data_IF_905303911716
#
_entry.id   IF_905303911716
#
_cell.length_a   1.000
_cell.length_b   1.000
_cell.length_c   1.000
_cell.angle_alpha   90.00
_cell.angle_beta   90.00
_cell.angle_gamma   90.00
#
_symmetry.space_group_name_H-M   'P 1'
#
loop_
_entity.id
_entity.type
_entity.pdbx_description
1 polymer ?
#
# COMPACT_ATOMS: atom_id res chain seq x y z
N UNK A 1 5.33 -43.04 -7.43
CA UNK A 1 5.77 -41.92 -6.45
C UNK A 1 5.71 -40.89 -7.21
N UNK A 2 4.86 -40.23 -7.08
CA UNK A 2 4.17 -38.68 -8.16
C UNK A 2 4.89 -37.62 -7.23
N UNK A 3 5.60 -36.64 -8.01
CA UNK A 3 5.64 -35.21 -7.38
C UNK A 3 4.87 -34.50 -7.06
N UNK A 4 4.78 -34.44 -5.65
CA UNK A 4 4.02 -33.13 -5.42
C UNK A 4 4.64 -31.67 -6.02
N UNK A 5 3.23 -31.82 -7.03
CA UNK A 5 3.47 -30.10 -7.60
C UNK A 5 2.96 -28.99 -6.36
N UNK A 6 4.37 -28.28 -6.20
CA UNK A 6 4.06 -26.93 -5.27
C UNK A 6 3.46 -26.35 -6.37
N UNK A 7 2.16 -25.96 -6.71
CA UNK A 7 1.87 -24.93 -7.62
C UNK A 7 2.62 -23.67 -6.99
N UNK A 8 2.25 -22.49 -8.36
CA UNK A 8 3.10 -20.76 -7.72
C UNK A 8 2.39 -20.70 -6.22
N UNK A 9 3.08 -20.22 -5.35
CA UNK A 9 3.06 -20.12 -4.42
C UNK A 9 2.86 -18.21 -3.81
N UNK A 10 1.03 -18.18 -4.70
CA UNK A 10 0.29 -16.39 -4.93
C UNK A 10 0.22 -16.43 -3.35
N UNK A 11 1.05 -15.42 -2.65
CA UNK A 11 0.98 -14.94 -1.94
C UNK A 11 -0.47 -14.11 -1.69
N UNK A 12 -1.60 -14.82 -1.00
CA UNK A 12 -3.02 -14.35 -1.01
C UNK A 12 -3.03 -12.78 -0.49
N UNK A 13 -3.03 -12.19 -1.25
CA UNK A 13 -3.23 -10.25 -0.64
C UNK A 13 -4.96 -10.56 -0.63
N UNK A 14 -5.31 -10.09 1.07
CA UNK A 14 -6.65 -9.65 0.95
C UNK A 14 -7.13 -8.34 0.84
N UNK A 15 -7.83 -7.92 -0.28
CA UNK A 15 -8.18 -6.40 -0.05
C UNK A 15 -9.53 -6.44 0.99
N UNK A 16 -9.65 -5.54 1.13
CA UNK A 16 -10.96 -4.67 2.11
C UNK A 16 -11.67 -3.78 1.78
N UNK A 17 -13.06 -3.76 1.90
CA UNK A 17 -13.61 -1.75 0.75
C UNK A 17 -13.60 -1.27 1.86
N UNK A 18 -12.65 0.08 1.93
CA UNK A 18 -12.73 0.90 2.82
C UNK A 18 -13.45 1.87 2.56
N UNK A 19 -14.40 2.44 3.75
CA UNK A 19 -15.79 3.29 3.47
C UNK A 19 -15.19 4.69 4.39
N UNK A 20 -14.49 5.53 3.78
CA UNK A 20 -13.96 6.61 4.16
C UNK A 20 -14.56 7.67 3.38
N UNK A 21 -14.24 9.29 4.24
CA UNK A 21 -14.67 10.53 3.64
C UNK A 21 -13.61 11.57 3.27
N UNK A 22 -13.28 11.86 1.75
CA UNK A 22 -12.35 12.72 1.61
C UNK A 22 -12.18 13.81 0.91
N UNK A 23 -11.91 14.35 0.89
CA UNK A 23 -11.96 15.99 -0.44
C UNK A 23 -12.69 16.02 -1.68
N UNK A 24 -13.48 16.15 -2.17
CA UNK A 24 -14.20 15.46 -3.80
C UNK A 24 -13.05 15.68 -4.85
N UNK A 25 -12.40 17.05 -4.91
CA UNK A 25 -11.58 17.01 -5.82
C UNK A 25 -9.97 16.08 -5.61
N UNK A 26 -9.45 16.24 -4.51
CA UNK A 26 -8.32 15.03 -4.01
C UNK A 26 -8.36 13.69 -4.79
N UNK A 27 -9.97 13.32 -4.32
CA UNK A 27 -10.22 11.85 -5.16
C UNK A 27 -10.26 11.82 -6.41
N UNK A 28 -10.45 12.71 -7.37
CA UNK A 28 -10.18 13.18 -8.82
C UNK A 28 -8.90 12.88 -9.32
N UNK A 29 -7.89 13.86 -8.43
CA UNK A 29 -6.43 13.94 -8.71
C UNK A 29 -5.77 12.57 -8.52
N UNK A 30 -6.34 11.90 -7.00
CA UNK A 30 -6.06 10.52 -6.94
C UNK A 30 -6.31 9.31 -7.86
N UNK A 31 -7.62 9.17 -8.61
CA UNK A 31 -7.89 8.30 -9.57
C UNK A 31 -7.13 8.69 -11.06
N UNK A 32 -7.39 10.66 -11.25
CA UNK A 32 -6.26 10.36 -12.53
C UNK A 32 -4.91 10.13 -12.69
N UNK A 33 -4.51 10.49 -11.84
CA UNK A 33 -2.86 9.65 -11.53
C UNK A 33 -2.76 8.16 -11.11
N UNK A 34 -3.89 7.74 -10.72
CA UNK A 34 -3.98 5.68 -10.98
C UNK A 34 -4.49 5.58 -12.18
N UNK A 35 -4.93 6.13 -13.02
CA UNK A 35 -5.31 6.00 -14.68
C UNK A 35 -4.11 6.25 -15.15
N UNK A 36 -3.68 7.20 -14.84
CA UNK A 36 -1.91 7.68 -15.48
C UNK A 36 -1.04 6.39 -15.62
N UNK A 37 -0.92 5.89 -14.04
CA UNK A 37 0.02 5.11 -13.89
C UNK A 37 -0.36 3.76 -14.32
N UNK A 38 -1.33 2.78 -14.57
CA UNK A 38 -2.08 2.19 -15.11
C UNK A 38 -1.68 0.80 -14.04
N UNK A 39 -2.52 1.98 -12.69
CA UNK A 39 -2.59 0.96 -11.60
C UNK A 39 -4.19 1.21 -11.26
N UNK A 40 -4.37 0.67 -10.15
CA UNK A 40 -5.78 0.41 -9.36
C UNK A 40 -5.56 2.04 -8.03
N UNK A 41 -6.64 2.06 -7.87
CA UNK A 41 -6.63 3.66 -6.68
C UNK A 41 -6.41 3.07 -5.48
N UNK A 42 -7.17 1.56 -5.06
CA UNK A 42 -6.33 0.97 -4.44
C UNK A 42 -4.78 0.84 -4.31
N UNK A 43 -3.69 0.28 -5.25
CA UNK A 43 -3.04 0.05 -5.46
C UNK A 43 -2.17 1.59 -4.90
N UNK A 44 -2.46 2.48 -5.92
CA UNK A 44 -1.69 3.63 -5.48
C UNK A 44 -1.68 4.11 -4.32
N UNK A 45 -2.90 4.54 -3.58
CA UNK A 45 -3.34 4.41 -1.96
C UNK A 45 -2.58 3.58 -1.46
N UNK A 46 -2.56 1.91 -1.48
CA UNK A 46 -1.33 1.41 -0.71
C UNK A 46 -0.10 1.79 -1.04
N UNK A 47 0.47 2.22 -1.88
CA UNK A 47 2.22 2.67 -1.93
C UNK A 47 2.43 3.90 -1.59
N UNK A 48 1.04 4.94 -1.49
CA UNK A 48 1.51 6.35 -0.78
C UNK A 48 1.41 5.84 0.93
N UNK A 49 0.70 4.91 1.27
CA UNK A 49 0.63 4.86 2.97
C UNK A 49 2.21 4.42 3.39
N UNK A 50 2.22 2.99 2.43
CA UNK A 50 3.64 2.59 2.55
C UNK A 50 4.73 3.45 2.38
N UNK A 51 4.98 4.13 1.55
CA UNK A 51 6.09 5.41 1.51
C UNK A 51 5.75 6.47 2.92
N UNK A 52 4.78 6.76 3.10
CA UNK A 52 4.29 7.40 4.46
C UNK A 52 4.86 7.05 5.60
N UNK A 53 4.76 5.45 5.86
CA UNK A 53 5.36 4.91 7.34
C UNK A 53 7.39 4.88 7.06
N UNK A 54 7.68 5.32 6.11
CA UNK A 54 9.22 4.82 5.79
C UNK A 54 9.70 6.30 6.44
N UNK A 55 10.49 6.30 7.60
CA UNK A 55 11.66 7.27 8.58
C UNK A 55 12.31 7.82 7.33
N UNK A 56 12.01 9.82 7.30
CA UNK A 56 13.36 10.08 6.58
C UNK A 56 14.27 10.53 8.14
N UNK A 57 15.38 9.60 7.52
CA UNK A 57 16.53 10.19 9.12
C UNK A 57 17.14 11.52 9.39
N UNK A 58 16.47 12.07 10.76
CA UNK A 58 16.89 13.43 10.42
C UNK A 58 15.96 14.40 10.65
N UNK A 59 14.33 14.24 9.35
CA UNK A 59 13.75 15.05 9.13
C UNK A 59 12.47 14.31 9.80
N UNK A 60 12.69 13.18 11.04
CA UNK A 60 10.80 12.69 10.86
C UNK A 60 10.13 13.11 11.97
N UNK A 61 8.80 13.54 11.02
CA UNK A 61 7.48 14.27 11.69
C UNK A 61 7.65 15.94 11.07
N UNK A 62 8.63 15.71 10.02
CA UNK A 62 9.08 17.65 9.13
C UNK A 62 8.90 16.91 7.75
N UNK A 63 9.11 15.76 7.45
CA UNK A 63 9.30 16.00 5.85
C UNK A 63 8.07 15.40 5.33
N UNK A 64 7.25 15.46 4.27
CA UNK A 64 6.47 15.60 3.35
C UNK A 64 6.18 13.87 3.11
N UNK A 65 7.83 13.67 3.16
CA UNK A 65 7.67 11.86 2.76
C UNK A 65 7.41 10.63 3.97
N UNK A 66 7.82 11.44 5.16
CA UNK A 66 7.57 11.12 6.72
C UNK A 66 6.91 11.77 7.78
N UNK A 67 5.63 12.21 7.80
CA UNK A 67 4.93 12.83 8.48
C UNK A 67 4.71 12.29 9.65
N UNK A 68 5.29 10.85 9.55
CA UNK A 68 4.86 10.73 11.45
C UNK A 68 6.23 11.04 12.77
N UNK A 69 5.93 11.57 13.49
CA UNK A 69 7.19 11.35 14.58
C UNK A 69 7.74 10.37 14.68
N UNK A 70 8.45 10.48 15.29
CA UNK A 70 9.85 8.78 15.66
C UNK A 70 8.67 8.09 16.93
N UNK A 71 8.17 8.62 17.73
CA UNK A 71 7.06 7.62 18.83
C UNK A 71 5.92 7.14 17.58
N UNK A 72 5.12 7.56 16.52
CA UNK A 72 4.59 7.26 15.44
C UNK A 72 4.86 6.14 14.71
N UNK A 73 6.01 6.47 14.46
CA UNK A 73 6.66 5.29 13.87
C UNK A 73 7.14 3.74 14.34
N UNK A 74 7.38 4.43 15.75
CA UNK A 74 7.38 2.60 16.52
C UNK A 74 6.40 1.72 16.83
N UNK A 75 5.15 2.42 16.47
CA UNK A 75 3.50 2.34 16.95
C UNK A 75 3.67 1.58 15.82
N UNK A 76 3.81 2.42 14.19
CA UNK A 76 3.68 1.67 12.68
C UNK A 76 4.96 0.39 12.80
N UNK A 77 5.75 0.29 12.75
CA UNK A 77 6.68 -0.64 12.58
C UNK A 77 5.55 -1.73 13.88
N UNK A 78 5.58 -1.26 15.04
CA UNK A 78 4.96 -2.62 15.90
C UNK A 78 3.76 -3.49 15.10
N UNK A 79 2.70 -2.38 14.85
CA UNK A 79 1.31 -3.06 13.96
C UNK A 79 1.78 -3.62 12.50
N UNK A 80 2.71 -2.87 11.86
CA UNK A 80 3.02 -4.23 11.08
C UNK A 80 3.81 -5.21 10.83
N UNK A 81 4.25 -5.54 12.30
CA UNK A 81 4.79 -7.01 12.78
C UNK A 81 3.73 -7.46 12.99
N UNK A 82 2.82 -7.20 13.62
CA UNK A 82 1.38 -7.64 14.52
C UNK A 82 0.39 -8.64 13.64
N UNK A 83 0.33 -7.56 11.97
CA UNK A 83 -0.34 -8.08 11.21
C UNK A 83 0.07 -8.36 10.15
N UNK A 84 1.49 -8.69 9.95
CA UNK A 84 2.08 -9.28 8.80
C UNK A 84 2.23 -8.74 7.65
N UNK A 85 2.49 -7.09 8.08
CA UNK A 85 2.01 -6.51 7.01
C UNK A 85 3.83 -6.18 5.94
N UNK A 86 4.21 -7.54 5.14
CA UNK A 86 5.27 -7.50 4.75
C UNK A 86 5.67 -6.39 3.67
N UNK A 87 7.13 -6.19 3.84
CA UNK A 87 8.10 -4.99 2.88
C UNK A 87 7.70 -3.50 2.70
N UNK A 88 9.12 -3.34 2.20
CA UNK A 88 9.60 -2.01 1.66
C UNK A 88 8.17 -0.66 0.98
N UNK A 89 8.61 0.06 0.98
CA UNK A 89 7.60 0.95 0.20
C UNK A 89 8.09 0.33 -1.07
N UNK A 90 8.87 -0.38 -1.68
CA UNK A 90 8.68 -1.03 -3.16
C UNK A 90 7.72 -2.26 -3.09
N UNK A 91 7.37 -2.89 -2.47
CA UNK A 91 6.98 -3.79 -2.10
C UNK A 91 5.51 -4.21 -3.20
N UNK A 92 5.05 -2.38 -3.51
CA UNK A 92 3.62 -2.72 -4.14
C UNK A 92 4.28 -2.89 -5.80
N UNK A 93 5.08 -2.82 -6.35
CA UNK A 93 5.47 -3.81 -6.95
C UNK A 93 5.18 -5.48 -7.37
N UNK A 94 5.23 -5.96 -6.33
CA UNK A 94 4.62 -7.97 -6.16
C UNK A 94 3.31 -7.48 -6.14
N UNK A 95 2.24 -6.50 -5.63
CA UNK A 95 0.97 -6.79 -5.48
C UNK A 95 0.23 -7.15 -7.10
N UNK A 96 -0.20 -8.04 -7.12
CA UNK A 96 -1.12 -9.28 -8.46
C UNK A 96 -1.95 -7.63 -8.41
N UNK A 97 -2.26 -7.05 -9.33
CA UNK A 97 -3.37 -6.60 -9.91
C UNK A 97 -4.68 -6.97 -9.83
N UNK A 98 -5.68 -6.42 -9.33
CA UNK A 98 -6.84 -7.01 -9.25
C UNK A 98 -7.58 -6.45 -10.41
N UNK A 99 -8.04 -7.38 -11.45
CA UNK A 99 -7.97 -6.71 -12.63
C UNK A 99 -10.01 -7.26 -12.42
N UNK A 100 -10.76 -7.27 -11.63
CA UNK A 100 -11.95 -6.87 -11.12
C UNK A 100 -12.28 -5.59 -11.20
N UNK A 101 -11.96 -4.71 -11.04
CA UNK A 101 -12.10 -3.38 -11.44
C UNK A 101 -11.86 -2.71 -12.85
N UNK A 102 -12.00 -3.05 -13.93
CA UNK A 102 -12.38 -2.51 -15.25
C UNK A 102 -13.25 -2.51 -15.75
N UNK A 103 -14.19 -2.61 -15.46
CA UNK A 103 -15.60 -2.31 -15.80
C UNK A 103 -16.73 -1.58 -15.41
N UNK A 104 -16.47 -0.66 -15.20
CA UNK A 104 -17.41 0.69 -15.54
C UNK A 104 -17.41 1.76 -16.08
#
# INVERSE_FOLDING_TARGET
MLPRYLGPMTTSFARVQLGVRMEKNLVKVLKGLADFNDESLGELLERIVLHSFEPVPGDEGESCASPHSKRQLEVIRTLRKLYDVRDDSHASREFPRDDSASDA
#
